data_IF_707107370669
#
_entry.id   IF_707107370669
#
_cell.length_a   1.000
_cell.length_b   1.000
_cell.length_c   1.000
_cell.angle_alpha   90.00
_cell.angle_beta   90.00
_cell.angle_gamma   90.00
#
_symmetry.space_group_name_H-M   'P 1'
#
loop_
_entity.id
_entity.type
_entity.pdbx_description
1 polymer ?
#
# COMPACT_ATOMS: atom_id res chain seq x y z
N UNK A 1 9.49 7.19 -20.59
CA UNK A 1 10.22 8.25 -19.90
C UNK A 1 9.79 8.31 -18.17
N UNK A 2 10.90 8.34 -17.70
CA UNK A 2 10.99 7.95 -16.38
C UNK A 2 11.49 9.35 -15.80
N UNK A 3 10.19 9.91 -15.01
CA UNK A 3 10.36 11.27 -14.03
C UNK A 3 11.41 11.18 -13.45
N UNK A 4 12.55 11.64 -13.53
CA UNK A 4 13.41 12.29 -12.55
C UNK A 4 12.92 12.85 -11.31
N UNK A 5 12.51 11.76 -10.20
CA UNK A 5 11.64 12.82 -9.32
C UNK A 5 12.90 13.45 -8.84
N UNK A 6 12.46 14.53 -8.20
CA UNK A 6 13.04 15.65 -7.12
C UNK A 6 13.39 14.41 -5.85
N UNK A 7 14.97 15.19 -6.04
CA UNK A 7 15.70 14.19 -5.05
C UNK A 7 16.05 14.45 -3.74
N UNK A 8 15.51 15.89 -3.68
CA UNK A 8 15.49 16.73 -2.10
C UNK A 8 14.78 16.23 -1.17
N UNK A 9 14.87 16.17 0.14
CA UNK A 9 14.43 15.58 1.26
C UNK A 9 13.17 16.33 1.11
N UNK A 10 12.38 15.96 2.42
CA UNK A 10 11.24 16.68 2.88
C UNK A 10 11.99 17.83 3.98
N UNK A 11 13.37 17.56 4.43
CA UNK A 11 13.57 18.77 5.19
C UNK A 11 14.06 19.59 4.38
N UNK A 12 14.79 19.47 3.51
CA UNK A 12 15.50 20.51 2.41
C UNK A 12 14.28 21.81 1.69
N UNK A 13 12.95 20.69 1.20
CA UNK A 13 12.16 21.37 1.05
C UNK A 13 11.44 22.25 2.12
N UNK A 14 11.44 21.96 3.15
CA UNK A 14 10.68 22.42 4.11
C UNK A 14 12.10 24.09 4.33
N UNK A 15 12.90 23.63 4.36
CA UNK A 15 14.15 24.87 4.66
C UNK A 15 13.80 25.80 3.42
N UNK A 16 13.95 25.26 2.00
CA UNK A 16 14.04 26.45 1.33
C UNK A 16 12.69 26.57 0.94
N UNK A 17 11.48 25.78 1.29
CA UNK A 17 10.04 27.01 1.66
C UNK A 17 9.62 27.80 2.53
N UNK A 18 10.80 28.13 3.84
CA UNK A 18 10.62 28.85 5.06
C UNK A 18 11.28 30.12 4.15
N UNK A 19 11.93 30.02 3.48
CA UNK A 19 13.50 30.89 2.74
C UNK A 19 12.60 31.89 1.48
N UNK A 20 11.70 31.13 1.48
CA UNK A 20 10.53 31.89 0.13
C UNK A 20 10.41 31.15 -1.20
N UNK A 21 10.87 29.84 -1.18
CA UNK A 21 10.47 29.10 -2.22
C UNK A 21 9.17 28.47 -2.46
N UNK A 22 8.63 29.33 -3.35
CA UNK A 22 6.71 28.65 -3.15
C UNK A 22 6.90 27.36 -4.08
N UNK A 23 8.04 26.96 -4.90
CA UNK A 23 7.84 25.65 -5.78
C UNK A 23 8.21 24.41 -4.74
N UNK A 24 9.08 24.67 -4.13
CA UNK A 24 9.53 23.73 -2.70
C UNK A 24 8.33 23.33 -2.19
N UNK A 25 7.59 24.72 -1.46
CA UNK A 25 6.53 24.60 -0.85
C UNK A 25 5.27 23.46 -1.05
N UNK A 26 5.24 24.25 -2.61
CA UNK A 26 3.95 23.15 -3.70
C UNK A 26 4.08 21.53 -3.50
N UNK A 27 5.69 21.01 -3.56
CA UNK A 27 6.42 19.83 -3.81
C UNK A 27 6.04 19.26 -2.66
N UNK A 28 6.68 19.84 -1.37
CA UNK A 28 6.67 19.03 -0.08
C UNK A 28 5.12 18.78 0.62
N UNK A 29 3.94 19.85 0.18
CA UNK A 29 2.75 19.61 0.71
C UNK A 29 1.79 18.76 -0.30
N UNK A 30 2.47 18.19 -2.04
CA UNK A 30 2.22 17.35 -2.16
C UNK A 30 2.40 15.48 -1.76
N UNK A 31 3.72 16.10 -1.35
CA UNK A 31 4.48 14.46 -0.67
C UNK A 31 3.77 14.38 0.86
N UNK A 32 3.13 15.38 1.23
CA UNK A 32 2.43 15.04 2.25
C UNK A 32 0.91 14.51 2.19
N UNK A 33 0.71 15.28 0.75
CA UNK A 33 -0.75 14.85 0.45
C UNK A 33 -0.80 13.06 -0.06
N UNK A 34 0.31 12.73 -0.89
CA UNK A 34 0.36 11.43 -0.96
C UNK A 34 0.37 10.63 -0.17
N UNK A 35 1.58 10.74 1.45
CA UNK A 35 2.15 9.87 2.62
C UNK A 35 0.60 9.85 2.88
N UNK A 36 -0.36 11.12 3.56
CA UNK A 36 -1.56 10.60 3.92
C UNK A 36 -2.53 10.01 3.27
N UNK A 37 -2.67 9.45 1.97
CA UNK A 37 -3.45 8.98 1.41
C UNK A 37 -3.10 7.77 1.21
N UNK A 38 -1.91 7.29 0.79
CA UNK A 38 -1.39 6.06 1.50
C UNK A 38 -1.57 5.38 2.60
N UNK A 39 -1.35 6.03 3.89
CA UNK A 39 -1.69 5.61 5.31
C UNK A 39 -3.10 5.51 5.74
N UNK A 40 -4.07 6.44 4.99
CA UNK A 40 -5.27 6.82 5.56
C UNK A 40 -6.20 5.28 4.27
N UNK A 41 -5.54 4.96 3.37
CA UNK A 41 -5.69 4.30 2.10
C UNK A 41 -5.93 2.69 2.25
N UNK A 42 -4.74 2.49 3.16
CA UNK A 42 -3.86 1.25 3.37
C UNK A 42 -4.15 0.98 4.71
N UNK A 43 -4.74 1.95 5.94
CA UNK A 43 -5.66 1.71 6.85
C UNK A 43 -6.95 0.97 6.80
N UNK A 44 -7.64 2.27 6.06
CA UNK A 44 -8.96 2.19 6.41
C UNK A 44 -10.03 1.69 4.43
N UNK A 45 -8.85 1.65 3.66
CA UNK A 45 -9.83 1.62 2.31
C UNK A 45 -9.97 2.95 1.78
N UNK A 46 -10.30 2.97 0.51
CA UNK A 46 -10.22 4.59 -0.08
C UNK A 46 -11.63 5.28 0.40
N UNK A 47 -12.70 4.72 0.43
CA UNK A 47 -13.75 5.61 1.32
C UNK A 47 -13.94 5.87 2.18
N UNK A 48 -13.65 4.90 3.09
CA UNK A 48 -13.50 5.43 5.04
C UNK A 48 -11.92 6.02 4.64
N UNK A 49 -11.43 5.96 4.16
CA UNK A 49 -9.92 6.62 4.43
C UNK A 49 -9.72 8.21 3.78
N UNK A 50 -10.45 8.48 2.91
CA UNK A 50 -10.53 9.90 1.76
C UNK A 50 -10.81 10.83 3.32
N UNK A 51 -12.17 11.07 3.78
CA UNK A 51 -11.86 11.62 4.75
C UNK A 51 -10.93 12.15 6.01
N UNK A 52 -10.68 11.33 6.56
CA UNK A 52 -9.45 11.51 7.35
C UNK A 52 -8.35 12.25 7.01
N UNK A 53 -8.51 11.43 5.16
CA UNK A 53 -6.91 12.19 4.67
C UNK A 53 -7.16 13.62 4.32
N UNK A 54 -8.56 14.09 3.64
CA UNK A 54 -8.74 15.67 3.68
C UNK A 54 -8.50 16.40 4.61
N UNK A 55 -9.08 15.84 5.23
CA UNK A 55 -8.80 16.94 7.27
C UNK A 55 -7.59 16.89 7.37
N UNK A 56 -7.07 16.01 7.26
CA UNK A 56 -4.85 15.77 7.63
C UNK A 56 -4.72 16.71 6.63
N UNK A 57 -4.83 16.85 5.09
CA UNK A 57 -4.06 17.93 4.29
C UNK A 57 -4.57 19.07 4.78
N UNK A 58 -5.45 19.55 4.94
CA UNK A 58 -6.56 20.69 5.87
C UNK A 58 -5.69 21.09 7.00
N UNK A 59 -5.53 20.60 8.07
CA UNK A 59 -5.19 20.72 9.37
C UNK A 59 -3.23 20.82 9.39
N UNK A 60 -2.94 20.38 7.91
CA UNK A 60 -1.06 20.63 7.42
C UNK A 60 -0.97 22.08 6.80
N UNK A 61 -2.05 22.40 5.90
CA UNK A 61 -2.04 23.77 5.37
C UNK A 61 -1.79 24.67 6.56
N UNK A 62 -2.96 24.66 7.41
CA UNK A 62 -3.51 25.46 8.55
C UNK A 62 -2.30 25.66 9.08
N UNK A 63 -1.49 24.69 9.89
CA UNK A 63 -0.76 24.30 10.91
C UNK A 63 0.88 24.67 10.93
N UNK A 64 1.29 24.15 9.44
CA UNK A 64 2.58 23.82 8.91
C UNK A 64 3.74 25.46 9.51
N UNK A 65 3.01 26.30 8.93
CA UNK A 65 3.68 28.08 9.48
C UNK A 65 4.00 28.41 10.63
N UNK A 66 3.61 27.13 11.79
CA UNK A 66 3.79 27.05 13.34
C UNK A 66 5.26 26.50 13.43
N UNK A 67 5.07 25.51 12.47
CA UNK A 67 6.28 24.48 13.10
C UNK A 67 7.68 25.35 12.33
N UNK A 68 8.41 25.71 13.30
CA UNK A 68 9.93 26.08 13.19
C UNK A 68 11.39 25.23 13.32
N UNK A 69 10.97 24.39 13.78
CA UNK A 69 11.99 23.19 14.11
C UNK A 69 11.50 21.95 13.03
N UNK A 70 12.24 22.12 11.64
CA UNK A 70 12.59 20.49 11.21
C UNK A 70 12.73 19.17 10.96
N UNK A 71 13.13 19.45 12.35
CA UNK A 71 12.84 17.26 12.90
C UNK A 71 11.94 17.64 13.29
N UNK A 72 11.00 18.19 13.66
CA UNK A 72 9.30 18.47 14.23
C UNK A 72 8.48 17.87 13.26
N UNK A 73 9.00 18.56 12.14
CA UNK A 73 7.69 18.35 10.84
C UNK A 73 7.06 16.93 10.63
N UNK A 74 8.06 15.99 10.27
CA UNK A 74 7.40 14.60 10.07
C UNK A 74 6.37 14.19 11.37
N UNK A 75 7.28 14.05 12.33
CA UNK A 75 6.23 13.29 13.37
C UNK A 75 5.00 14.64 13.63
N UNK A 76 4.85 16.04 13.66
CA UNK A 76 3.85 16.81 14.22
C UNK A 76 2.70 16.30 13.12
N UNK A 77 3.58 16.10 11.66
CA UNK A 77 2.38 15.98 10.58
C UNK A 77 2.06 14.38 10.71
N UNK A 78 2.67 13.71 11.47
CA UNK A 78 2.04 12.44 11.27
C UNK A 78 1.10 11.86 12.46
N UNK A 79 1.07 12.98 13.83
CA UNK A 79 0.34 13.08 14.73
C UNK A 79 -1.23 13.76 13.91
N UNK A 80 -1.01 14.36 13.25
CA UNK A 80 -2.65 14.86 12.57
C UNK A 80 -3.27 13.29 11.79
N UNK A 81 -2.88 12.99 11.12
CA UNK A 81 -3.28 11.48 10.16
C UNK A 81 -3.26 10.80 11.29
N UNK A 82 -2.91 10.63 12.11
CA UNK A 82 -2.93 9.51 13.16
C UNK A 82 -4.04 9.53 14.38
N UNK A 83 -4.24 10.87 14.59
CA UNK A 83 -5.61 11.27 15.01
C UNK A 83 -6.85 11.27 14.17
N UNK A 84 -6.93 11.49 13.51
CA UNK A 84 -7.89 11.49 12.67
C UNK A 84 -8.25 10.02 11.77
N UNK A 85 -7.45 9.43 11.99
CA UNK A 85 -7.01 7.77 11.71
C UNK A 85 -8.16 7.45 12.83
N UNK A 86 -7.70 7.36 14.11
CA UNK A 86 -8.59 6.88 15.57
C UNK A 86 -9.52 7.42 15.61
N UNK A 87 -10.05 8.85 14.85
CA UNK A 87 -11.37 8.82 14.73
C UNK A 87 -12.12 8.12 13.92
N UNK A 88 -11.90 7.80 13.11
CA UNK A 88 -12.38 7.07 11.90
C UNK A 88 -12.33 5.22 12.17
N UNK A 89 -12.09 5.33 13.43
CA UNK A 89 -12.00 4.01 13.98
C UNK A 89 -10.97 2.82 12.96
N UNK A 90 -10.96 1.24 13.71
CA UNK A 90 -10.06 0.35 13.60
C UNK A 90 -9.72 0.63 11.69
N UNK A 91 -8.45 -0.36 11.91
CA UNK A 91 -8.30 -0.97 10.50
C UNK A 91 -8.89 -1.99 10.21
N UNK A 92 -9.30 -1.75 8.49
CA UNK A 92 -10.34 -2.34 7.90
C UNK A 92 -9.77 -3.89 7.47
N UNK A 93 -9.99 -5.04 7.75
CA UNK A 93 -9.72 -6.13 7.54
C UNK A 93 -10.23 -7.02 6.40
N UNK A 94 -11.16 -6.28 5.64
CA UNK A 94 -11.48 -7.27 4.60
C UNK A 94 -12.16 -6.08 3.69
N UNK A 95 -12.25 -6.11 2.35
CA UNK A 95 -13.04 -5.33 1.08
C UNK A 95 -12.72 -6.09 0.11
N UNK A 96 -13.54 -5.22 -1.01
CA UNK A 96 -13.83 -6.14 -2.31
C UNK A 96 -14.12 -4.47 -3.13
N UNK A 97 -13.58 -3.50 -2.58
CA UNK A 97 -14.43 -2.08 -3.02
C UNK A 97 -13.56 -1.77 -4.67
N UNK A 98 -14.51 -1.72 -6.00
CA UNK A 98 -13.29 -1.33 -7.15
C UNK A 98 -13.36 0.46 -6.71
N UNK A 99 -11.86 0.08 -7.75
CA UNK A 99 -11.22 1.75 -7.65
C UNK A 99 -10.34 2.24 -8.79
N UNK A 100 -10.10 3.65 -9.30
CA UNK A 100 -9.65 3.78 -9.99
C UNK A 100 -7.79 2.88 -10.22
N UNK A 101 -7.46 2.56 -9.14
CA UNK A 101 -6.25 2.19 -8.75
C UNK A 101 -6.69 0.28 -9.07
N UNK A 102 -7.85 -0.20 -9.31
CA UNK A 102 -7.79 -1.35 -9.55
C UNK A 102 -8.30 -1.73 -10.62
N UNK A 103 -7.92 -0.99 -12.12
CA UNK A 103 -9.11 -0.31 -13.04
C UNK A 103 -10.65 -0.47 -13.07
N UNK A 104 -11.11 -0.05 -11.75
CA UNK A 104 -12.86 0.04 -11.43
C UNK A 104 -13.10 -1.60 -11.31
N UNK A 105 -12.51 -2.62 -11.05
CA UNK A 105 -12.75 -4.26 -10.92
C UNK A 105 -12.30 -4.41 -9.23
N UNK A 106 -13.06 -5.66 -9.01
CA UNK A 106 -13.40 -5.75 -7.69
C UNK A 106 -12.00 -6.75 -7.17
N UNK A 107 -11.09 -6.11 -6.16
CA UNK A 107 -9.82 -6.91 -6.02
C UNK A 107 -9.77 -8.33 -5.99
N UNK A 108 -10.84 -8.97 -5.35
CA UNK A 108 -11.25 -10.13 -4.83
C UNK A 108 -11.28 -10.75 -6.28
N UNK A 109 -11.83 -10.68 -6.84
CA UNK A 109 -12.15 -11.57 -8.11
C UNK A 109 -10.97 -11.07 -9.25
N UNK A 110 -9.97 -10.10 -8.67
CA UNK A 110 -8.23 -10.01 -9.74
C UNK A 110 -7.70 -10.73 -8.85
N UNK A 111 -7.39 -11.21 -7.78
CA UNK A 111 -7.24 -11.89 -6.64
C UNK A 111 -7.17 -13.37 -6.90
N UNK A 112 -8.44 -13.99 -7.14
CA UNK A 112 -8.84 -14.72 -7.64
C UNK A 112 -8.51 -15.89 -8.84
N UNK A 113 -8.07 -14.71 -10.08
CA UNK A 113 -7.98 -15.00 -11.23
C UNK A 113 -6.01 -15.29 -11.37
N UNK A 114 -5.34 -14.47 -10.47
CA UNK A 114 -4.11 -14.64 -10.07
C UNK A 114 -3.74 -15.57 -9.35
N UNK A 115 -4.43 -16.08 -8.45
CA UNK A 115 -4.16 -17.47 -8.24
C UNK A 115 -4.39 -18.74 -8.71
N UNK A 116 -5.17 -18.39 -10.28
CA UNK A 116 -4.93 -19.66 -11.07
C UNK A 116 -3.54 -19.80 -12.31
N UNK A 117 -3.12 -18.64 -12.22
CA UNK A 117 -1.95 -18.42 -12.82
C UNK A 117 -0.39 -18.53 -11.77
N UNK A 118 -0.50 -18.26 -10.40
CA UNK A 118 0.71 -17.75 -9.39
C UNK A 118 -0.07 -18.29 -8.18
N UNK A 119 -0.67 -19.46 -8.19
CA UNK A 119 -0.79 -20.14 -6.88
C UNK A 119 -0.01 -19.76 -5.62
N UNK A 120 1.56 -20.34 -6.05
CA UNK A 120 2.27 -20.41 -4.96
C UNK A 120 2.36 -18.79 -4.45
N UNK A 121 2.31 -17.60 -5.03
CA UNK A 121 2.90 -16.19 -4.88
C UNK A 121 1.10 -16.03 -3.91
N UNK A 122 0.05 -15.99 -4.62
CA UNK A 122 -1.18 -15.92 -3.85
C UNK A 122 -1.37 -16.69 -2.78
N UNK A 123 -1.23 -18.03 -2.63
CA UNK A 123 -1.36 -18.87 -1.49
C UNK A 123 -0.26 -17.93 -0.14
N UNK A 124 0.71 -17.66 -0.52
CA UNK A 124 1.79 -17.49 0.53
C UNK A 124 1.22 -15.61 0.82
N UNK A 125 0.79 -15.16 0.16
CA UNK A 125 0.27 -13.65 0.69
C UNK A 125 -1.20 -13.52 1.04
N UNK A 126 -1.87 -14.87 1.26
CA UNK A 126 -3.20 -15.00 1.49
C UNK A 126 -2.84 -15.66 2.86
N UNK A 127 -1.79 -16.21 3.43
CA UNK A 127 -1.19 -16.87 4.74
C UNK A 127 -0.74 -15.61 5.58
N UNK A 128 -0.10 -14.79 4.52
CA UNK A 128 0.69 -13.32 5.25
C UNK A 128 -0.44 -12.50 6.35
N UNK A 129 -1.20 -12.25 4.56
CA UNK A 129 -2.04 -11.26 5.28
C UNK A 129 -3.43 -12.14 5.68
N UNK A 130 -4.24 -13.03 5.73
CA UNK A 130 -5.00 -13.27 6.26
C UNK A 130 -5.32 -13.66 7.60
N UNK A 131 -3.95 -13.78 8.72
CA UNK A 131 -3.50 -13.92 9.85
C UNK A 131 -3.98 -15.11 10.63
N UNK A 132 -4.37 -15.86 9.51
CA UNK A 132 -4.27 -17.49 10.47
C UNK A 132 -3.72 -18.29 10.55
N UNK A 133 -2.62 -18.08 8.98
CA UNK A 133 -1.14 -19.15 9.40
C UNK A 133 -0.26 -18.95 10.48
N UNK A 134 0.35 -19.95 10.68
CA UNK A 134 1.58 -19.57 11.71
C UNK A 134 2.61 -18.98 11.40
N UNK A 135 3.46 -19.04 11.99
CA UNK A 135 4.58 -18.46 11.72
C UNK A 135 5.58 -19.72 10.71
N UNK A 136 5.53 -20.90 10.95
CA UNK A 136 6.40 -22.17 10.29
C UNK A 136 5.43 -22.20 9.28
N UNK A 137 4.35 -22.12 9.41
CA UNK A 137 3.95 -22.34 7.58
C UNK A 137 3.76 -21.14 6.75
N UNK A 138 4.12 -19.90 7.33
CA UNK A 138 4.66 -18.62 6.04
C UNK A 138 5.86 -18.79 6.30
N UNK A 139 7.09 -19.53 6.78
CA UNK A 139 8.47 -19.89 6.32
C UNK A 139 8.38 -20.91 5.12
N UNK A 140 7.56 -22.14 5.58
CA UNK A 140 7.63 -23.16 4.71
C UNK A 140 6.79 -22.31 3.39
N UNK A 141 5.53 -22.16 2.97
CA UNK A 141 5.48 -21.58 1.65
C UNK A 141 6.67 -20.57 1.33
N UNK A 142 6.83 -19.59 1.73
CA UNK A 142 7.89 -18.43 1.56
C UNK A 142 9.32 -18.95 1.14
N UNK A 143 9.77 -20.31 1.44
CA UNK A 143 10.93 -21.04 1.14
C UNK A 143 11.63 -21.19 -0.50
N UNK A 144 10.58 -21.83 -1.36
CA UNK A 144 10.42 -22.09 -2.76
C UNK A 144 10.96 -20.21 -3.12
N UNK A 145 10.39 -19.79 -2.71
CA UNK A 145 9.97 -18.31 -3.06
C UNK A 145 11.30 -17.09 -2.89
N UNK A 146 12.35 -17.66 -2.08
CA UNK A 146 13.38 -17.10 -1.65
C UNK A 146 13.69 -16.87 -0.01
N UNK A 147 12.86 -17.49 0.83
CA UNK A 147 12.62 -17.21 2.33
C UNK A 147 11.97 -16.25 2.57
N UNK A 148 11.66 -16.10 3.66
CA UNK A 148 11.29 -14.68 4.77
C UNK A 148 12.42 -13.81 4.68
N UNK A 149 12.10 -12.72 4.09
CA UNK A 149 11.19 -11.31 3.88
C UNK A 149 10.86 -11.81 2.71
N UNK A 150 12.59 -12.04 1.56
CA UNK A 150 12.72 -12.00 0.54
C UNK A 150 11.03 -13.02 -0.52
N UNK A 151 10.74 -13.92 -0.20
CA UNK A 151 9.60 -14.57 -0.68
C UNK A 151 8.23 -14.06 -0.41
N UNK A 152 7.89 -13.40 0.49
CA UNK A 152 6.50 -12.44 0.57
C UNK A 152 6.90 -11.56 -0.48
N UNK A 153 7.71 -10.93 -0.29
CA UNK A 153 8.21 -9.25 -1.20
C UNK A 153 7.82 -10.09 -2.55
N UNK A 154 8.71 -11.20 -2.94
CA UNK A 154 8.59 -11.54 -4.51
C UNK A 154 7.08 -12.08 -4.93
N UNK A 155 6.65 -12.36 -4.19
CA UNK A 155 4.95 -12.91 -4.10
C UNK A 155 3.98 -11.91 -4.15
N UNK A 156 4.43 -10.95 -3.64
CA UNK A 156 3.67 -9.57 -3.74
C UNK A 156 4.09 -8.84 -4.95
N UNK A 157 5.40 -8.03 -5.34
CA UNK A 157 5.22 -7.83 -7.00
C UNK A 157 4.81 -8.47 -7.84
N UNK A 158 5.32 -9.99 -8.11
CA UNK A 158 4.88 -10.93 -8.76
C UNK A 158 3.31 -10.89 -9.36
N UNK A 159 2.22 -10.81 -8.36
CA UNK A 159 1.26 -11.01 -8.59
C UNK A 159 0.63 -9.22 -8.86
N UNK A 160 1.24 -8.47 -7.83
CA UNK A 160 1.49 -6.79 -8.54
C UNK A 160 1.78 -6.51 -10.21
N UNK A 161 2.77 -7.24 -10.89
CA UNK A 161 3.22 -7.55 -12.08
C UNK A 161 2.40 -8.21 -13.16
N UNK A 162 1.40 -9.51 -12.57
CA UNK A 162 0.28 -10.11 -13.50
C UNK A 162 -0.48 -9.50 -13.19
N UNK A 163 -1.31 -8.23 -12.36
CA UNK A 163 -2.43 -8.18 -12.09
C UNK A 163 -1.98 -6.56 -13.43
N UNK A 164 -1.03 -5.73 -13.04
CA UNK A 164 -0.81 -4.96 -14.26
C UNK A 164 -0.75 -5.13 -15.65
N UNK A 165 0.28 -6.97 -16.51
CA UNK A 165 -0.03 -7.42 -17.24
C UNK A 165 -0.72 -7.86 -17.85
N UNK A 166 -1.41 -8.56 -16.97
CA UNK A 166 -2.82 -9.78 -17.83
C UNK A 166 -4.46 -8.77 -17.45
N UNK A 167 -4.32 -7.93 -16.90
CA UNK A 167 -5.43 -7.34 -16.03
C UNK A 167 -6.03 -5.71 -16.44
N UNK A 168 -4.68 -5.35 -16.72
CA UNK A 168 -4.85 -3.30 -17.25
C UNK A 168 -4.82 -2.85 -15.81
N UNK A 169 -3.97 -3.38 -14.39
CA UNK A 169 -4.28 -2.71 -13.49
C UNK A 169 -2.91 -1.70 -13.97
N UNK A 170 -3.37 -0.27 -13.13
CA UNK A 170 -2.45 0.95 -13.76
C UNK A 170 -1.40 1.06 -12.44
N UNK A 171 -0.57 0.33 -12.11
CA UNK A 171 0.84 0.02 -11.39
C UNK A 171 2.26 0.77 -11.66
N UNK A 172 2.00 1.76 -11.62
CA UNK A 172 3.46 2.85 -11.51
C UNK A 172 4.83 2.31 -11.17
N UNK A 173 4.64 1.54 -9.62
CA UNK A 173 5.61 0.99 -8.70
C UNK A 173 5.36 -0.89 -8.29
N UNK A 174 6.17 -1.54 -10.08
CA UNK A 174 6.33 -2.56 -9.81
C UNK A 174 7.40 -3.11 -10.08
N UNK A 175 8.39 -3.16 -9.32
CA UNK A 175 9.85 -3.63 -9.86
C UNK A 175 9.67 -5.10 -10.01
N UNK A 176 11.02 -5.88 -10.36
CA UNK A 176 11.15 -6.47 -11.16
C UNK A 176 11.67 -8.03 -10.08
N UNK A 177 12.61 -7.32 -9.20
CA UNK A 177 12.94 -7.81 -7.71
C UNK A 177 12.53 -7.04 -6.71
N UNK A 178 12.68 -8.14 -5.93
CA UNK A 178 12.02 -7.70 -4.17
C UNK A 178 12.75 -6.63 -3.81
N UNK A 179 12.75 -5.17 -3.32
CA UNK A 179 13.75 -4.75 -2.28
C UNK A 179 13.31 -4.91 -0.99
N UNK A 180 14.87 -5.40 -0.91
CA UNK A 180 14.73 -5.57 0.38
C UNK A 180 14.52 -4.72 1.49
N UNK A 181 14.65 -3.28 1.69
CA UNK A 181 14.80 -2.42 2.58
C UNK A 181 13.40 -1.86 2.84
N UNK A 182 12.23 -2.87 1.62
CA UNK A 182 10.97 -2.36 1.68
C UNK A 182 10.58 -3.94 2.61
N UNK A 183 11.44 -4.58 3.46
CA UNK A 183 10.83 -5.71 4.02
C UNK A 183 9.51 -5.47 5.05
N UNK A 184 9.47 -4.48 5.65
CA UNK A 184 8.19 -4.33 6.89
C UNK A 184 6.73 -4.23 5.90
N UNK A 185 6.97 -4.17 4.98
CA UNK A 185 5.81 -3.62 3.58
C UNK A 185 4.73 -4.29 4.00
N UNK A 186 4.69 -6.07 3.50
CA UNK A 186 3.84 -6.46 3.95
C UNK A 186 3.60 -6.68 5.21
N UNK A 187 4.20 -6.38 6.48
CA UNK A 187 3.67 -6.69 7.90
C UNK A 187 2.58 -5.50 7.94
N UNK A 188 3.33 -4.63 7.63
CA UNK A 188 2.59 -2.70 7.52
C UNK A 188 0.90 -3.00 6.77
N UNK A 189 0.82 -3.80 5.87
CA UNK A 189 -0.18 -3.91 4.65
C UNK A 189 -1.29 -5.03 5.34
N UNK A 190 -0.72 -5.94 6.04
CA UNK A 190 -1.28 -7.06 6.62
C UNK A 190 -2.01 -6.58 7.64
N UNK A 191 -1.67 -5.51 8.59
CA UNK A 191 -2.09 -4.95 9.97
C UNK A 191 -1.17 -5.48 10.98
N UNK A 192 0.19 -6.36 10.97
CA UNK A 192 1.04 -7.16 11.62
C UNK A 192 2.20 -6.63 11.98
N UNK A 193 2.61 -5.50 12.00
CA UNK A 193 3.46 -4.84 12.90
C UNK A 193 3.30 -5.06 14.32
N UNK A 194 4.83 -5.51 15.15
CA UNK A 194 4.55 -5.91 16.03
C UNK A 194 4.06 -4.88 17.26
N UNK A 195 3.99 -3.89 17.11
CA UNK A 195 3.83 -2.66 18.16
C UNK A 195 3.05 -1.38 17.26
N UNK A 196 2.81 -0.39 17.48
CA UNK A 196 1.90 0.86 17.49
C UNK A 196 3.17 1.85 17.03
N UNK A 197 3.88 1.46 17.69
CA UNK A 197 5.59 2.63 17.62
C UNK A 197 6.42 2.40 16.44
N UNK A 198 6.34 0.80 16.09
CA UNK A 198 7.00 -0.21 15.04
C UNK A 198 6.22 0.57 13.89
N UNK A 199 4.94 1.16 13.55
CA UNK A 199 4.21 1.09 12.83
C UNK A 199 3.90 2.81 12.62
N UNK A 200 3.85 3.25 13.71
CA UNK A 200 4.34 4.94 13.32
C UNK A 200 5.75 4.75 13.18
N UNK A 201 6.33 4.35 13.56
CA UNK A 201 8.34 4.53 12.49
C UNK A 201 8.05 4.13 10.90
N UNK A 202 7.33 3.13 10.51
CA UNK A 202 7.43 2.53 9.69
C UNK A 202 6.46 3.93 8.59
N UNK A 203 5.62 4.43 9.37
CA UNK A 203 4.94 5.81 8.56
C UNK A 203 5.98 6.75 8.37
N UNK A 204 6.26 7.11 9.44
CA UNK A 204 7.36 8.08 9.51
C UNK A 204 8.32 8.36 8.26
N UNK A 205 8.89 6.85 7.88
CA UNK A 205 9.80 5.98 7.06
C UNK A 205 9.50 6.86 6.29
N UNK A 206 8.21 5.89 5.61
CA UNK A 206 7.72 5.99 4.05
C UNK A 206 7.22 6.77 3.67
N UNK A 207 7.50 8.62 4.11
CA UNK A 207 7.91 9.95 3.48
C UNK A 207 8.82 10.18 2.57
N UNK A 208 10.06 9.08 3.18
CA UNK A 208 11.39 9.39 2.52
C UNK A 208 11.77 8.59 1.25
N UNK A 209 10.90 7.59 0.81
CA UNK A 209 10.86 7.06 -0.22
C UNK A 209 9.00 7.02 -0.77
N UNK A 210 9.19 7.85 -1.69
CA UNK A 210 7.80 8.35 -2.50
C UNK A 210 7.59 7.15 -3.69
N UNK A 211 8.45 6.43 -3.71
CA UNK A 211 7.96 5.08 -4.65
C UNK A 211 7.39 3.87 -3.98
N UNK A 212 7.60 4.11 -2.58
CA UNK A 212 7.12 2.91 -1.56
C UNK A 212 5.68 3.88 -1.05
N UNK A 213 5.40 4.98 -0.65
CA UNK A 213 4.46 5.57 -0.66
C UNK A 213 3.38 5.18 -1.56
N UNK A 214 3.76 5.45 -3.26
CA UNK A 214 2.58 5.41 -4.12
C UNK A 214 2.58 3.83 -3.94
N UNK A 215 3.79 2.96 -4.12
CA UNK A 215 3.43 1.52 -3.92
C UNK A 215 2.28 0.77 -3.15
N UNK A 216 2.20 1.41 -1.71
CA UNK A 216 0.97 1.08 -0.79
C UNK A 216 -0.07 1.59 -1.36
N UNK A 217 -0.26 3.04 -1.62
CA UNK A 217 -1.44 3.55 -2.27
C UNK A 217 -2.41 2.84 -3.53
N UNK A 218 -1.38 2.15 -4.21
CA UNK A 218 -1.81 1.09 -5.55
C UNK A 218 -2.20 -0.04 -4.70
N UNK A 219 -1.73 -0.44 -3.99
CA UNK A 219 -1.94 -1.92 -3.63
C UNK A 219 -2.75 -2.01 -3.00
N UNK A 220 -2.98 -0.83 -1.86
CA UNK A 220 -4.02 -1.06 -0.34
C UNK A 220 -5.50 -2.19 -0.86
N UNK A 221 -5.74 -2.02 -1.70
CA UNK A 221 -7.10 -2.47 -1.90
C UNK A 221 -6.91 -3.86 -2.15
N UNK A 222 -5.62 -4.41 -2.81
CA UNK A 222 -5.62 -6.01 -2.92
C UNK A 222 -5.18 -6.07 -1.31
N UNK A 223 -4.61 -5.36 -0.91
CA UNK A 223 -3.75 -6.00 0.78
C UNK A 223 -4.93 -5.73 1.26
N UNK A 224 -6.73 -4.95 1.87
CA UNK A 224 -7.10 -5.44 2.13
C UNK A 224 -8.25 -6.34 2.14
N UNK A 225 -8.72 -6.94 0.48
CA UNK A 225 -9.06 -7.69 0.19
C UNK A 225 -8.31 -9.42 0.54
N UNK A 226 -6.75 -9.45 0.48
CA UNK A 226 -5.94 -10.41 0.92
C UNK A 226 -6.33 -10.51 2.81
N UNK A 227 -6.42 -9.54 3.45
CA UNK A 227 -6.98 -9.50 5.06
C UNK A 227 -8.24 -10.40 5.24
N UNK A 228 -9.26 -10.30 4.22
CA UNK A 228 -10.32 -10.93 4.39
C UNK A 228 -10.44 -12.11 3.49
N UNK A 229 -9.06 -12.50 2.77
CA UNK A 229 -9.23 -13.91 2.15
C UNK A 229 -9.82 -13.41 0.56
N UNK A 230 -9.51 -14.46 -0.26
CA UNK A 230 -9.70 -14.64 -1.99
C UNK A 230 -10.80 -15.36 -2.32
N UNK A 231 -11.87 -15.58 -2.65
CA UNK A 231 -12.59 -16.34 -2.85
C UNK A 231 -12.23 -17.90 -3.51
N UNK A 232 -12.84 -19.06 -4.01
CA UNK A 232 -12.47 -20.29 -4.33
C UNK A 232 -12.72 -19.49 -6.04
N UNK A 233 -11.37 -19.85 -7.11
CA UNK A 233 -11.69 -19.55 -8.30
C UNK A 233 -13.47 -20.89 -8.86
N UNK A 234 -14.08 -20.04 -9.04
CA UNK A 234 -15.35 -21.09 -9.29
C UNK A 234 -14.61 -22.06 -10.78
N UNK A 235 -14.84 -23.34 -11.01
CA UNK A 235 -14.44 -23.80 -11.83
C UNK A 235 -15.12 -23.28 -13.05
N UNK A 236 -14.94 -23.07 -14.15
CA UNK A 236 -14.99 -22.60 -15.44
C UNK A 236 -16.62 -23.53 -15.90
N UNK A 237 -17.23 -23.19 -16.65
CA UNK A 237 -18.65 -23.93 -16.84
C UNK A 237 -18.27 -24.79 -18.28
N UNK A 238 -17.93 -26.19 -18.19
CA UNK A 238 -17.76 -26.88 -19.14
C UNK A 238 -18.30 -26.52 -20.50
N UNK A 239 -17.91 -26.03 -21.44
CA UNK A 239 -18.32 -25.95 -22.82
C UNK A 239 -18.43 -27.49 -22.89
N UNK A 240 -19.96 -27.34 -22.81
CA UNK A 240 -20.66 -28.86 -23.44
C UNK A 240 -20.30 -28.80 -24.78
N UNK A 241 -19.71 -29.45 -25.73
CA UNK A 241 -19.73 -29.53 -27.04
C UNK A 241 -21.14 -30.10 -27.46
N UNK A 242 -21.85 -28.70 -27.99
CA UNK A 242 -22.88 -28.98 -28.64
C UNK A 242 -22.47 -29.76 -30.09
N UNK A 243 -22.71 -31.55 -29.80
CA UNK A 243 -23.20 -32.03 -30.89
C UNK A 243 -24.06 -31.13 -31.69
N UNK A 244 -23.60 -30.56 -33.43
CA UNK A 244 -24.26 -30.12 -34.33
C UNK A 244 -24.79 -31.09 -34.91
N UNK A 245 -26.17 -31.35 -35.83
CA UNK A 245 -27.26 -32.15 -36.11
C UNK A 245 -26.49 -33.56 -36.90
#
# INVERSE_FOLDING_TARGET
MSQTGDARSTKDLFKDWRQGDAGAGQLMAQRFADWYYAIATSRLGEGRGRRPCEVACQKFGDGIVKVSDGRKLIPWAHEIIKGELDKAGQRVMDGDEPNAYTNNQAPKGLLARARADLPAEVTLLEACYGGRASAAEIEQLAGPLGGNPLGVLRARYRVKQWLRDRTGVPFDVAPDQPVLDRAPLPLYESGRMATMAEEDSFEQWMISDLNLCRDIAEFAQFAIALRGGVPAVAPRPSQSLGRAP
#
